data_IF_996816644414
#
_entry.id   IF_996816644414
#
_cell.length_a   1.000
_cell.length_b   1.000
_cell.length_c   1.000
_cell.angle_alpha   90.00
_cell.angle_beta   90.00
_cell.angle_gamma   90.00
#
_symmetry.space_group_name_H-M   'P 1'
#
loop_
_entity.id
_entity.type
_entity.pdbx_description
1 polymer ?
#
# COMPACT_ATOMS: atom_id res chain seq x y z
N UNK A 1 5.13 19.30 5.14
CA UNK A 1 6.04 19.65 5.61
C UNK A 1 6.26 18.99 7.27
N UNK A 2 4.82 19.63 7.74
CA UNK A 2 4.84 19.58 9.79
C UNK A 2 4.72 18.02 9.81
N UNK A 3 4.34 17.30 9.09
CA UNK A 3 4.00 15.69 9.36
C UNK A 3 4.82 14.98 9.35
N UNK A 4 6.03 14.97 8.18
CA UNK A 4 6.97 14.52 7.80
C UNK A 4 8.12 14.91 8.84
N UNK A 5 8.53 15.67 9.22
CA UNK A 5 8.60 16.55 10.76
C UNK A 5 8.86 15.77 11.35
N UNK A 6 7.42 15.98 11.99
CA UNK A 6 6.95 15.36 13.22
C UNK A 6 7.06 13.58 13.00
N UNK A 7 6.70 12.80 12.36
CA UNK A 7 6.93 11.58 12.20
C UNK A 7 8.66 11.12 12.14
N UNK A 8 9.79 12.17 11.64
CA UNK A 8 10.89 11.67 11.32
C UNK A 8 11.38 11.99 12.61
N UNK A 9 11.53 12.88 13.41
CA UNK A 9 11.15 13.43 14.89
C UNK A 9 11.02 11.94 16.25
N UNK A 10 10.12 11.65 15.81
CA UNK A 10 9.30 10.52 16.33
C UNK A 10 9.99 9.10 16.02
N UNK A 11 10.92 8.94 15.44
CA UNK A 11 12.19 7.68 14.88
C UNK A 11 11.11 7.29 13.88
N UNK A 12 10.36 7.27 12.81
CA UNK A 12 9.34 6.05 11.78
C UNK A 12 10.53 6.28 10.92
N UNK A 13 10.75 4.93 10.16
CA UNK A 13 11.39 5.33 9.13
C UNK A 13 11.19 5.49 7.49
N UNK A 14 9.65 5.74 7.62
CA UNK A 14 9.36 6.19 6.24
C UNK A 14 7.91 6.71 6.63
N UNK A 15 7.80 7.85 5.28
CA UNK A 15 6.55 8.40 5.66
C UNK A 15 5.40 7.37 4.62
N UNK A 16 4.47 7.83 4.61
CA UNK A 16 3.35 7.10 3.27
C UNK A 16 2.38 8.48 2.97
N UNK A 17 2.09 8.22 1.87
CA UNK A 17 1.38 9.58 1.50
C UNK A 17 0.43 9.09 0.04
N UNK A 18 -0.76 9.48 0.00
CA UNK A 18 -1.42 8.99 -1.31
C UNK A 18 -1.69 10.41 -2.27
N UNK A 19 -1.08 10.38 -3.25
CA UNK A 19 -1.18 11.16 -4.29
C UNK A 19 -2.61 11.39 -4.95
N UNK A 20 -2.76 10.18 -5.22
CA UNK A 20 -4.23 9.68 -5.79
C UNK A 20 -5.38 8.63 -4.47
N UNK A 21 -6.06 9.28 -4.41
CA UNK A 21 -7.26 8.67 -3.72
C UNK A 21 -8.09 7.27 -4.66
N UNK A 22 -8.26 6.20 -4.00
CA UNK A 22 -9.46 5.20 -4.55
C UNK A 22 -10.45 5.78 -3.93
N UNK A 23 -11.48 6.38 -4.21
CA UNK A 23 -12.76 6.92 -3.51
C UNK A 23 -14.02 6.20 -4.38
N UNK A 24 -14.64 5.79 -3.17
CA UNK A 24 -15.69 5.31 -4.21
C UNK A 24 -16.83 6.10 -4.55
N UNK A 25 -16.66 7.49 -4.01
CA UNK A 25 -17.85 8.33 -4.59
C UNK A 25 -17.22 9.33 -5.80
N UNK A 26 -17.49 9.40 -6.98
CA UNK A 26 -17.06 10.74 -7.93
C UNK A 26 -16.80 12.12 -7.51
N UNK A 27 -17.41 12.69 -6.96
CA UNK A 27 -17.61 14.21 -5.91
C UNK A 27 -16.81 14.23 -4.83
N UNK A 28 -16.12 13.03 -4.00
CA UNK A 28 -14.72 13.08 -2.98
C UNK A 28 -13.56 14.23 -3.72
N UNK A 29 -12.88 14.06 -2.60
CA UNK A 29 -11.47 14.81 -2.70
C UNK A 29 -10.54 13.36 -3.62
N UNK A 30 -10.40 13.35 -4.78
CA UNK A 30 -9.55 12.60 -5.68
C UNK A 30 -8.20 12.39 -5.45
N UNK A 31 -7.41 13.48 -5.21
CA UNK A 31 -6.15 13.51 -4.49
C UNK A 31 -5.44 14.78 -4.82
N UNK A 32 -4.10 14.42 -5.26
CA UNK A 32 -3.73 16.27 -5.92
C UNK A 32 -2.51 15.88 -6.84
N UNK A 33 -2.46 14.35 -7.34
CA UNK A 33 -2.33 13.60 -8.56
C UNK A 33 -0.74 14.22 -8.65
N UNK A 34 -0.23 14.49 -9.56
CA UNK A 34 1.28 15.09 -9.71
C UNK A 34 1.70 15.50 -8.68
N UNK A 35 1.19 16.38 -8.21
CA UNK A 35 1.51 18.16 -7.49
C UNK A 35 1.84 17.40 -5.75
N UNK A 36 0.67 16.26 -6.00
CA UNK A 36 0.88 15.47 -4.97
C UNK A 36 1.98 14.40 -4.42
N UNK A 37 2.61 14.27 -5.68
CA UNK A 37 4.02 13.05 -5.90
C UNK A 37 5.18 13.82 -5.27
N UNK A 38 4.99 15.43 -6.52
CA UNK A 38 5.99 16.30 -6.10
C UNK A 38 5.99 16.59 -4.34
N UNK A 39 5.05 16.64 -4.07
CA UNK A 39 4.98 17.10 -2.15
C UNK A 39 5.74 16.18 -1.62
N UNK A 40 5.54 14.84 -2.00
CA UNK A 40 6.02 13.95 -1.21
C UNK A 40 7.32 13.72 -1.33
N UNK A 41 8.02 13.89 -2.62
CA UNK A 41 9.40 14.33 -3.11
C UNK A 41 10.26 15.23 -2.36
N UNK A 42 9.41 15.88 -2.34
CA UNK A 42 9.63 17.14 -1.38
C UNK A 42 9.90 16.78 0.34
N UNK A 43 9.36 16.17 0.90
CA UNK A 43 9.02 15.83 2.19
C UNK A 43 9.92 15.00 2.22
N UNK A 44 10.42 13.53 1.41
CA UNK A 44 11.64 12.99 1.44
C UNK A 44 12.62 13.52 2.06
N UNK A 45 12.76 14.63 0.45
CA UNK A 45 14.30 15.33 0.34
C UNK A 45 14.43 15.76 1.65
N UNK A 46 13.87 16.88 2.48
CA UNK A 46 13.74 17.37 3.75
C UNK A 46 14.37 16.98 4.55
N UNK A 47 13.47 15.43 4.90
CA UNK A 47 13.42 14.45 5.97
C UNK A 47 14.64 13.54 6.05
N UNK A 48 14.83 13.10 5.19
CA UNK A 48 15.84 11.86 4.41
C UNK A 48 14.73 10.55 4.47
N UNK A 49 13.57 10.61 4.56
CA UNK A 49 12.53 9.61 5.07
C UNK A 49 12.37 9.12 3.69
N UNK A 50 12.78 7.56 3.26
CA UNK A 50 11.50 7.30 1.66
C UNK A 50 10.03 6.92 1.58
N UNK A 51 9.64 7.42 0.73
CA UNK A 51 8.30 7.44 0.67
C UNK A 51 7.48 6.35 -0.19
N UNK A 52 6.30 6.29 0.59
CA UNK A 52 5.17 4.84 0.17
C UNK A 52 4.24 5.66 -0.23
N UNK A 53 3.61 5.92 -1.96
CA UNK A 53 2.16 5.89 -2.47
C UNK A 53 1.92 5.13 -3.34
N UNK A 54 0.25 5.07 -3.17
CA UNK A 54 -0.27 4.15 -4.34
C UNK A 54 -0.47 4.63 -5.32
N UNK A 55 -0.40 3.51 -5.99
CA UNK A 55 -0.48 3.84 -8.06
C UNK A 55 -1.77 2.97 -8.35
N UNK A 56 -2.69 4.21 -9.10
CA UNK A 56 -4.26 3.57 -9.14
C UNK A 56 -4.58 3.00 -10.49
N UNK A 57 -3.49 3.31 -11.71
CA UNK A 57 -3.34 2.98 -12.85
C UNK A 57 -1.80 2.89 -13.72
N UNK A 58 -1.53 1.90 -14.40
CA UNK A 58 -0.01 2.32 -14.68
C UNK A 58 0.40 3.03 -15.55
N UNK A 59 -0.63 3.89 -16.14
CA UNK A 59 -0.31 4.94 -16.97
C UNK A 59 0.00 6.12 -16.14
N UNK A 60 0.16 6.39 -14.85
CA UNK A 60 0.74 6.86 -14.07
C UNK A 60 2.10 6.63 -13.44
N UNK A 61 2.24 5.30 -14.03
CA UNK A 61 3.92 5.17 -13.14
C UNK A 61 4.96 6.02 -13.84
N UNK A 62 5.35 6.66 -15.04
CA UNK A 62 6.09 7.79 -14.85
C UNK A 62 5.97 8.79 -13.87
N UNK A 63 4.65 8.61 -13.52
CA UNK A 63 5.21 10.16 -12.60
C UNK A 63 5.75 9.69 -10.88
N UNK A 64 5.47 7.97 -10.98
CA UNK A 64 6.16 8.13 -9.67
C UNK A 64 7.41 7.53 -9.47
N UNK A 65 8.22 7.03 -10.58
CA UNK A 65 9.17 5.85 -10.74
C UNK A 65 11.03 6.79 -10.38
N UNK A 66 10.46 7.36 -10.30
CA UNK A 66 11.95 8.85 -9.70
C UNK A 66 11.12 9.28 -8.29
N UNK A 67 10.01 10.03 -8.17
CA UNK A 67 9.49 10.52 -7.18
C UNK A 67 9.23 10.13 -5.97
N UNK A 68 8.97 8.60 -6.12
CA UNK A 68 8.42 7.30 -4.84
C UNK A 68 9.68 6.27 -4.47
N UNK A 69 10.17 5.87 -3.63
CA UNK A 69 10.73 4.97 -3.53
C UNK A 69 10.20 3.31 -3.37
N UNK A 70 8.68 3.44 -3.03
CA UNK A 70 7.70 2.21 -2.62
C UNK A 70 6.57 2.00 -3.79
N UNK A 71 6.00 1.34 -4.26
CA UNK A 71 4.54 1.73 -4.94
C UNK A 71 3.75 0.86 -3.59
N UNK A 72 2.57 1.55 -3.86
CA UNK A 72 1.70 0.66 -2.65
C UNK A 72 0.26 0.04 -3.97
N UNK A 73 0.27 -1.20 -4.11
CA UNK A 73 -0.72 -1.65 -4.74
C UNK A 73 -1.93 -1.48 -3.32
N UNK A 74 -3.07 -1.07 -3.68
CA UNK A 74 -4.02 -0.84 -3.02
C UNK A 74 -5.12 -1.88 -3.19
N UNK A 75 -6.37 -2.68 -1.96
CA UNK A 75 -6.73 -3.46 -1.89
C UNK A 75 -7.64 -3.84 -2.99
N UNK A 76 -8.35 -2.62 -3.17
CA UNK A 76 -9.46 -2.68 -4.31
C UNK A 76 -8.32 -3.05 -6.21
N UNK A 77 -6.66 -2.82 -6.11
CA UNK A 77 -6.04 -3.24 -7.09
C UNK A 77 -5.46 -4.56 -6.99
N UNK A 78 -5.96 -5.43 -5.76
CA UNK A 78 -4.98 -6.65 -5.54
C UNK A 78 -4.99 -7.58 -6.00
N UNK A 79 -5.72 -8.06 -7.25
CA UNK A 79 -5.94 -8.54 -8.23
C UNK A 79 -6.18 -8.34 -9.78
N UNK A 80 -5.34 -7.09 -9.72
CA UNK A 80 -5.12 -6.55 -11.19
C UNK A 80 -4.34 -6.64 -11.56
N UNK A 81 -4.39 -8.13 -12.15
CA UNK A 81 -3.29 -8.62 -12.57
C UNK A 81 -2.36 -8.20 -13.79
N UNK A 82 -3.21 -7.27 -14.33
CA UNK A 82 -2.83 -6.48 -15.53
C UNK A 82 -1.52 -5.56 -15.34
N UNK A 83 -1.93 -4.88 -13.67
CA UNK A 83 -1.03 -3.88 -13.06
C UNK A 83 0.30 -4.99 -12.21
N UNK A 84 0.07 -5.60 -11.60
CA UNK A 84 0.52 -6.38 -10.93
C UNK A 84 2.01 -6.90 -12.32
N UNK A 85 1.85 -7.75 -12.82
CA UNK A 85 2.34 -8.74 -14.21
C UNK A 85 3.34 -6.91 -14.91
N UNK A 86 2.83 -5.96 -15.11
CA UNK A 86 3.49 -4.13 -15.11
C UNK A 86 4.67 -4.32 -14.62
N UNK A 87 4.09 -4.19 -12.95
CA UNK A 87 5.01 -4.30 -11.61
C UNK A 87 5.90 -5.20 -11.27
N UNK A 88 5.93 -6.40 -12.08
CA UNK A 88 7.00 -7.19 -11.29
C UNK A 88 8.04 -7.41 -12.84
N UNK A 89 8.24 -6.50 -13.39
CA UNK A 89 8.59 -6.02 -14.47
C UNK A 89 9.65 -4.94 -14.40
N UNK A 90 9.42 -4.17 -13.37
CA UNK A 90 9.91 -3.26 -12.93
C UNK A 90 10.97 -3.64 -11.60
N UNK A 91 12.10 -2.91 -11.45
CA UNK A 91 13.02 -3.03 -9.89
C UNK A 91 12.15 -2.45 -8.57
N UNK A 92 11.02 -1.31 -8.91
CA UNK A 92 10.75 -0.92 -7.91
C UNK A 92 9.83 -1.83 -6.86
N UNK A 93 10.36 -1.62 -5.34
CA UNK A 93 9.85 -2.17 -4.48
C UNK A 93 8.10 -1.43 -4.20
N UNK A 94 7.33 -3.04 -4.01
CA UNK A 94 5.80 -3.45 -3.86
C UNK A 94 5.23 -3.09 -2.53
N UNK A 95 4.28 -2.12 -2.05
CA UNK A 95 3.60 -2.75 -0.62
C UNK A 95 2.22 -3.66 -1.05
N UNK A 96 2.11 -4.61 -1.42
CA UNK A 96 1.35 -5.41 -1.80
C UNK A 96 -0.09 -4.94 -0.47
N UNK A 97 -1.04 -4.36 -0.82
CA UNK A 97 -2.77 -4.90 0.36
C UNK A 97 -3.37 -5.83 -0.08
N UNK A 98 -3.72 -6.76 0.97
CA UNK A 98 -4.57 -7.81 0.42
C UNK A 98 -5.93 -7.33 -0.16
N UNK A 99 -6.55 -7.79 -1.12
CA UNK A 99 -8.29 -7.78 -1.29
C UNK A 99 -8.88 -7.43 -0.03
N UNK A 100 -9.93 -7.16 -0.46
CA UNK A 100 -10.83 -6.94 0.96
C UNK A 100 -12.24 -8.40 0.94
N UNK A 101 -11.85 -8.96 0.08
CA UNK A 101 -12.58 -10.21 -0.18
C UNK A 101 -11.88 -11.75 -0.54
N UNK A 102 -10.21 -11.02 0.06
CA UNK A 102 -8.89 -12.30 -0.90
C UNK A 102 -8.81 -13.15 0.12
N UNK A 103 -8.93 -14.60 0.04
CA UNK A 103 -8.24 -15.25 0.53
C UNK A 103 -6.67 -15.31 0.73
N UNK A 104 -6.25 -16.05 2.33
CA UNK A 104 -4.80 -16.00 2.00
C UNK A 104 -4.10 -16.42 0.51
N UNK A 105 -4.67 -17.53 -0.12
CA UNK A 105 -4.06 -18.02 -1.06
C UNK A 105 -4.27 -17.27 -2.04
N UNK A 106 -4.90 -16.38 -2.64
CA UNK A 106 -5.40 -15.68 -3.78
C UNK A 106 -4.05 -14.39 -3.41
N UNK A 107 -4.36 -14.08 -2.41
CA UNK A 107 -3.40 -13.03 -1.97
C UNK A 107 -1.63 -13.31 -2.22
N UNK A 108 -1.26 -14.45 -1.81
CA UNK A 108 0.28 -15.17 -1.90
C UNK A 108 0.33 -15.16 -3.77
N UNK A 109 -0.92 -15.39 -4.35
CA UNK A 109 -0.66 -15.86 -5.89
C UNK A 109 -0.58 -14.53 -6.59
N UNK A 110 -1.45 -13.17 -6.04
CA UNK A 110 -1.22 -11.84 -6.60
C UNK A 110 0.87 -11.41 -6.70
N UNK A 111 0.76 -11.91 -5.14
CA UNK A 111 2.18 -11.67 -4.82
C UNK A 111 2.94 -12.37 -5.82
N UNK A 112 2.47 -13.76 -6.06
CA UNK A 112 3.87 -14.41 -7.44
C UNK A 112 3.49 -13.51 -8.66
N UNK A 113 2.46 -13.09 -9.26
CA UNK A 113 2.78 -12.04 -10.49
C UNK A 113 3.43 -11.21 -10.17
N UNK A 114 4.07 -10.30 -9.32
CA UNK A 114 5.39 -9.57 -9.03
C UNK A 114 6.54 -10.10 -9.10
N UNK A 115 6.84 -11.46 -8.74
CA UNK A 115 8.51 -12.61 -8.46
C UNK A 115 8.19 -13.02 -9.85
N UNK A 116 7.25 -13.84 -10.38
CA UNK A 116 7.35 -14.39 -11.54
C UNK A 116 7.77 -13.29 -12.94
N UNK A 117 7.34 -12.20 -12.27
CA UNK A 117 8.01 -10.99 -13.07
C UNK A 117 9.24 -10.75 -13.32
N UNK A 118 10.22 -11.02 -11.88
CA UNK A 118 12.08 -10.93 -11.91
C UNK A 118 11.65 -9.86 -10.21
N UNK A 119 10.28 -8.95 -9.88
CA UNK A 119 10.32 -8.59 -8.90
C UNK A 119 10.17 -8.72 -7.71
N UNK A 120 11.21 -9.37 -7.00
CA UNK A 120 11.48 -9.89 -5.81
C UNK A 120 11.41 -8.73 -4.22
N UNK A 121 11.03 -7.53 -4.38
CA UNK A 121 11.23 -6.48 -3.82
C UNK A 121 9.55 -6.03 -2.88
N UNK A 122 9.00 -7.19 -3.05
CA UNK A 122 7.61 -7.24 -2.60
C UNK A 122 7.04 -7.35 -0.90
N UNK A 123 6.29 -6.59 -0.42
CA UNK A 123 5.89 -6.65 1.30
C UNK A 123 4.60 -6.64 0.90
N UNK A 124 4.23 -7.70 2.25
CA UNK A 124 2.42 -7.98 1.86
C UNK A 124 2.42 -7.17 3.47
N UNK A 125 1.47 -6.58 3.11
CA UNK A 125 0.14 -5.60 3.80
C UNK A 125 -1.14 -5.98 4.18
N UNK A 126 -1.07 -6.62 5.65
CA UNK A 126 -2.36 -6.97 5.80
C UNK A 126 -3.41 -6.13 6.12
N UNK A 127 -4.49 -5.84 5.50
CA UNK A 127 -5.70 -4.88 6.44
C UNK A 127 -7.04 -4.88 6.37
N UNK A 128 -7.18 -5.69 6.80
CA UNK A 128 -8.39 -6.77 7.10
C UNK A 128 -9.78 -6.95 5.45
N UNK A 129 -10.63 -7.78 6.32
CA UNK A 129 -11.36 -8.69 5.49
C UNK A 129 -12.58 -7.85 5.53
N UNK A 130 -13.64 -8.33 4.59
CA UNK A 130 -15.04 -7.80 4.48
C UNK A 130 -16.17 -8.96 5.48
N UNK A 131 -15.89 -8.36 6.69
CA UNK A 131 -17.07 -9.82 7.90
C UNK A 131 -18.29 -9.38 7.42
N UNK A 132 -19.12 -9.82 8.42
CA UNK A 132 -20.62 -9.37 8.63
C UNK A 132 -20.73 -8.55 10.14
N UNK A 133 -19.50 -8.14 10.77
CA UNK A 133 -19.61 -7.03 11.72
C UNK A 133 -19.82 -5.67 10.90
N UNK A 134 -20.32 -4.47 11.13
CA UNK A 134 -20.68 -3.07 11.28
C UNK A 134 -19.80 -2.46 12.36
N UNK A 135 -19.96 -3.23 13.42
CA UNK A 135 -18.93 -1.98 14.49
C UNK A 135 -17.63 -1.45 14.03
N UNK A 136 -16.80 -2.29 12.78
CA UNK A 136 -15.30 -1.65 12.38
C UNK A 136 -15.56 -1.49 10.88
N UNK A 137 -15.32 -0.80 10.21
CA UNK A 137 -14.82 -0.73 8.62
C UNK A 137 -14.28 -1.96 7.87
N UNK A 138 -13.59 -3.49 8.74
CA UNK A 138 -13.47 -4.24 8.42
C UNK A 138 -12.84 -4.96 9.34
N UNK A 139 -13.35 -6.31 8.97
CA UNK A 139 -12.69 -7.20 10.06
C UNK A 139 -10.77 -7.37 10.21
N UNK A 140 -10.15 -7.46 10.93
CA UNK A 140 -8.66 -7.61 10.91
C UNK A 140 -8.88 -8.95 11.99
N UNK A 141 -8.31 -9.92 11.41
CA UNK A 141 -8.14 -11.33 11.35
C UNK A 141 -6.27 -11.68 12.23
N UNK A 142 -6.10 -10.95 13.25
CA UNK A 142 -4.75 -11.00 13.68
C UNK A 142 -4.31 -12.59 13.24
N UNK A 143 -4.73 -13.80 13.36
CA UNK A 143 -4.06 -14.69 13.21
C UNK A 143 -4.06 -15.13 11.63
N UNK A 144 -4.18 -14.15 10.66
CA UNK A 144 -3.72 -14.48 9.54
C UNK A 144 -2.40 -13.69 9.38
N UNK A 145 -1.70 -13.18 10.31
CA UNK A 145 -0.27 -12.78 10.30
C UNK A 145 0.98 -14.07 10.44
N UNK A 146 0.52 -14.65 11.26
CA UNK A 146 1.49 -16.41 11.62
C UNK A 146 1.26 -16.96 10.64
N UNK A 147 0.03 -16.83 9.98
CA UNK A 147 -0.04 -18.00 8.78
C UNK A 147 0.49 -17.09 7.41
N UNK A 148 0.25 -16.44 7.28
CA UNK A 148 1.38 -15.56 6.11
C UNK A 148 3.10 -16.13 6.72
N UNK A 149 3.38 -16.17 7.52
CA UNK A 149 4.83 -15.89 8.17
C UNK A 149 5.27 -17.37 7.72
N UNK A 150 4.07 -18.19 7.74
CA UNK A 150 4.19 -19.55 7.58
C UNK A 150 4.78 -20.22 6.21
N UNK A 151 3.79 -19.47 5.65
CA UNK A 151 3.29 -19.59 3.72
C UNK A 151 4.18 -18.81 2.73
N UNK A 152 5.28 -17.67 3.31
CA UNK A 152 5.86 -16.92 2.35
C UNK A 152 7.00 -16.20 3.01
N UNK A 153 8.32 -16.21 2.18
CA UNK A 153 9.58 -15.33 2.78
C UNK A 153 9.33 -13.87 2.92
N UNK A 154 8.29 -13.46 2.46
CA UNK A 154 8.04 -12.41 2.35
C UNK A 154 8.06 -11.46 3.45
N UNK A 155 8.76 -9.62 3.61
CA UNK A 155 7.71 -9.19 4.48
C UNK A 155 6.88 -8.92 4.62
N UNK A 156 5.98 -9.30 5.95
CA UNK A 156 4.36 -9.04 6.22
C UNK A 156 4.23 -7.97 7.84
N UNK A 157 3.63 -6.89 6.99
CA UNK A 157 3.31 -5.74 8.22
C UNK A 157 1.80 -5.96 7.92
N UNK A 158 0.96 -5.13 9.10
CA UNK A 158 -0.32 -4.70 9.12
C UNK A 158 -0.47 -3.41 8.83
N UNK A 159 -1.94 -3.05 8.72
CA UNK A 159 -2.39 -1.31 8.27
C UNK A 159 -3.75 -1.87 9.51
N UNK A 160 -3.44 -0.67 10.78
CA UNK A 160 -4.46 -0.79 11.72
C UNK A 160 -5.59 0.32 11.31
N UNK A 161 -4.70 0.71 10.46
CA UNK A 161 -6.23 2.70 10.40
C UNK A 161 -7.25 2.06 9.38
N UNK A 162 -7.23 1.21 8.19
CA UNK A 162 -8.29 1.31 7.05
C UNK A 162 -9.19 0.00 7.66
N UNK A 163 -9.09 -0.84 8.41
CA UNK A 163 -10.12 -2.17 9.35
C UNK A 163 -10.47 -1.58 10.28
N UNK A 164 -9.70 -0.62 11.23
CA UNK A 164 -10.78 0.18 12.67
C UNK A 164 -11.46 0.72 11.61
N UNK A 165 -11.27 2.10 11.22
CA UNK A 165 -12.04 2.77 10.31
C UNK A 165 -12.34 4.36 11.42
N UNK A 166 -12.42 4.29 12.61
CA UNK A 166 -12.34 5.31 13.42
C UNK A 166 -10.72 5.16 14.46
N UNK A 167 -10.67 6.67 14.66
CA UNK A 167 -9.04 6.83 14.79
C UNK A 167 -9.54 6.69 16.53
N UNK A 168 -10.37 6.41 17.29
CA UNK A 168 -10.12 5.38 19.01
C UNK A 168 -9.81 4.55 18.74
N UNK A 169 -9.56 3.51 18.52
CA UNK A 169 -9.47 1.96 17.54
C UNK A 169 -8.10 2.08 16.99
N UNK A 170 -7.00 3.24 16.72
CA UNK A 170 -5.58 3.09 16.61
C UNK A 170 -4.86 2.91 17.25
#
# INVERSE_FOLDING_TARGET
MEIAENVRRLGADMLRGGAFKPRTTPYSFQGLGKEGVKLLRRASDATGLPVVSEIMDISDYPLFADDVDMLQVGSRNSQNFSMLKFLGKTAKPVLLKNGMGNTVSEWLNSAEYLLSGGNGNVVMCYRGTRGFEDGTRFTMDIGVMPVLRDKTHLPVCADPSHPAGNRAYV
#
